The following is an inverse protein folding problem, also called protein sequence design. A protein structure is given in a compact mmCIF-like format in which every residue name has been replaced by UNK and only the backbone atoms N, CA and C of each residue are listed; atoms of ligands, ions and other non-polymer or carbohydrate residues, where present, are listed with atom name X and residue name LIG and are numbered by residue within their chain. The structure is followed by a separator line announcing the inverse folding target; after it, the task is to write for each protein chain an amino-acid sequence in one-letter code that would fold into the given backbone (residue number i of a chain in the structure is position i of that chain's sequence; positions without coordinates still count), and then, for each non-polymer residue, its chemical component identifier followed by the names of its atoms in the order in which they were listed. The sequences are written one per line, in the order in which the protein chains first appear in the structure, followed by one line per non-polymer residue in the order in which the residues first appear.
data_IF_952126871507
#
_entry.id   IF_952126871507
#
_cell.length_a   1.000
_cell.length_b   1.000
_cell.length_c   1.000
_cell.angle_alpha   90.00
_cell.angle_beta   90.00
_cell.angle_gamma   90.00
#
_symmetry.space_group_name_H-M   'P 1'
#
loop_
_entity.id
_entity.type
_entity.pdbx_description
1 polymer ?
#
# COMPACT_ATOMS: atom_id res chain seq x y z
N UNK A 1 10.37 -0.06 -9.89
CA UNK A 1 9.63 -0.59 -8.64
C UNK A 1 8.51 -1.53 -8.63
N UNK A 2 8.48 -2.64 -8.51
CA UNK A 2 8.17 -3.86 -8.54
C UNK A 2 6.88 -4.25 -7.92
N UNK A 3 5.52 -4.98 -8.42
CA UNK A 3 4.40 -5.10 -7.67
C UNK A 3 4.23 -6.47 -7.45
N UNK A 4 4.09 -7.52 -6.02
CA UNK A 4 3.58 -8.29 -5.92
C UNK A 4 2.50 -8.75 -5.65
N UNK A 5 2.20 -9.96 -5.84
CA UNK A 5 0.87 -10.31 -5.12
C UNK A 5 -0.57 -10.31 -5.79
N UNK A 6 -0.43 -9.16 -7.38
CA UNK A 6 -1.32 -8.86 -7.74
C UNK A 6 -2.77 -10.05 -8.31
N UNK A 7 -2.11 -11.02 -8.41
CA UNK A 7 -3.04 -12.03 -8.46
C UNK A 7 -3.76 -12.66 -7.15
N UNK A 8 -3.12 -12.26 -5.80
CA UNK A 8 -3.87 -13.18 -4.95
C UNK A 8 -4.70 -11.96 -4.62
N UNK A 9 -5.04 -10.61 -5.19
CA UNK A 9 -5.96 -9.81 -4.88
C UNK A 9 -7.24 -9.47 -5.87
N UNK A 10 -6.47 -9.55 -6.98
CA UNK A 10 -7.53 -10.06 -8.38
C UNK A 10 -8.99 -10.42 -8.10
N UNK A 11 -9.45 -11.26 -7.06
CA UNK A 11 -10.90 -11.39 -6.98
C UNK A 11 -11.74 -10.79 -6.20
N UNK A 12 -10.72 -10.47 -5.45
CA UNK A 12 -10.95 -8.94 -4.05
C UNK A 12 -11.58 -7.47 -4.89
N UNK A 13 -10.76 -7.74 -5.67
CA UNK A 13 -10.71 -6.40 -6.64
C UNK A 13 -12.52 -6.01 -7.27
N UNK A 14 -13.13 -7.06 -7.40
CA UNK A 14 -14.47 -7.37 -8.26
C UNK A 14 -15.83 -7.08 -7.17
N UNK A 15 -15.39 -7.40 -5.16
CA UNK A 15 -16.64 -6.93 -4.65
C UNK A 15 -16.73 -5.96 -4.11
N UNK A 16 -17.70 -4.89 -3.89
CA UNK A 16 -17.82 -4.05 -3.98
C UNK A 16 -16.99 -3.16 -2.15
N UNK A 17 -16.68 -4.15 -1.50
CA UNK A 17 -16.50 -3.52 -0.17
C UNK A 17 -15.22 -4.32 0.46
N UNK A 18 -14.05 -4.39 -0.37
CA UNK A 18 -12.73 -5.37 -0.59
C UNK A 18 -12.07 -4.32 0.15
N UNK A 19 -11.34 -5.69 1.13
CA UNK A 19 -10.18 -5.28 2.11
C UNK A 19 -9.19 -6.75 1.73
N UNK A 20 -7.94 -5.71 1.58
CA UNK A 20 -6.53 -6.07 1.27
C UNK A 20 -5.75 -5.46 2.17
N UNK A 21 -4.48 -6.02 2.33
CA UNK A 21 -3.20 -5.39 3.08
C UNK A 21 -2.31 -5.34 1.97
N UNK A 22 -1.37 -4.02 2.28
CA UNK A 22 -0.30 -3.42 1.10
C UNK A 22 1.15 -3.46 2.04
N UNK A 23 1.89 -4.02 1.78
CA UNK A 23 3.15 -3.84 2.45
C UNK A 23 4.22 -2.95 1.07
N UNK A 24 4.92 -1.66 1.43
CA UNK A 24 5.92 -1.02 0.30
C UNK A 24 7.20 -0.15 0.83
N UNK A 25 7.60 -0.24 0.03
CA UNK A 25 9.23 0.28 0.13
C UNK A 25 9.61 1.07 -1.13
N UNK A 26 10.89 1.58 -1.33
CA UNK A 26 11.52 2.10 -2.30
C UNK A 26 11.59 0.90 -3.70
N UNK A 27 11.75 0.05 -3.52
CA UNK A 27 11.99 -1.38 -4.10
C UNK A 27 10.79 -1.57 -4.57
N UNK A 28 9.56 -1.73 -3.97
CA UNK A 28 8.24 -2.15 -4.95
C UNK A 28 7.16 -2.12 -3.51
N UNK A 29 6.12 -3.18 -3.48
CA UNK A 29 4.98 -2.95 -3.22
C UNK A 29 4.37 -4.91 -3.23
N UNK A 30 4.18 -5.50 -2.02
CA UNK A 30 3.22 -6.25 -1.62
C UNK A 30 2.38 -6.08 -1.48
N UNK A 31 1.26 -7.49 -2.22
CA UNK A 31 0.01 -7.26 -2.07
C UNK A 31 -0.66 -8.26 -1.61
N UNK A 32 -1.61 -8.22 -0.83
CA UNK A 32 -1.84 -9.74 -0.14
C UNK A 32 -3.29 -9.33 0.66
N UNK A 33 -4.09 -11.03 0.60
CA UNK A 33 -5.27 -10.87 1.07
C UNK A 33 -4.98 -10.54 2.59
N UNK A 34 -6.49 -10.11 3.13
CA UNK A 34 -6.65 -9.55 4.58
C UNK A 34 -6.32 -10.64 5.92
N UNK A 35 -6.52 -11.75 5.54
CA UNK A 35 -6.27 -12.90 6.08
C UNK A 35 -4.70 -13.86 6.14
N UNK A 36 -3.74 -12.87 5.78
CA UNK A 36 -2.22 -12.86 6.03
C UNK A 36 -1.94 -11.67 6.76
N UNK A 37 -0.92 -11.97 7.26
CA UNK A 37 -0.36 -11.03 8.59
C UNK A 37 0.81 -10.37 7.84
N UNK A 38 0.92 -9.26 7.99
CA UNK A 38 2.03 -8.36 7.35
C UNK A 38 3.31 -8.90 7.44
N UNK A 39 4.02 -9.82 8.55
CA UNK A 39 4.99 -10.36 8.96
C UNK A 39 4.86 -12.02 8.38
N UNK A 40 3.98 -12.72 7.42
CA UNK A 40 3.89 -13.44 6.90
C UNK A 40 4.64 -13.37 5.33
N UNK A 41 4.30 -12.45 4.83
CA UNK A 41 4.36 -12.03 3.74
C UNK A 41 6.00 -11.33 3.73
N UNK A 42 6.89 -11.62 2.68
CA UNK A 42 8.24 -10.80 2.66
C UNK A 42 9.10 -11.18 1.38
N UNK A 43 9.60 -10.24 0.25
CA UNK A 43 10.07 -10.28 -0.59
C UNK A 43 11.80 -10.24 -0.63
N UNK A 44 12.34 -10.69 -1.47
CA UNK A 44 14.24 -10.36 -1.25
C UNK A 44 14.40 -9.07 -0.48
N UNK A 45 13.80 -8.19 -1.36
CA UNK A 45 13.73 -6.47 -1.08
C UNK A 45 12.89 -5.84 0.14
N UNK A 46 11.75 -6.62 0.41
CA UNK A 46 10.96 -6.06 0.70
C UNK A 46 10.34 -6.74 2.04
N UNK A 47 10.91 -5.95 3.26
CA UNK A 47 10.64 -6.69 4.88
C UNK A 47 10.20 -5.94 5.56
N UNK A 48 8.74 -6.17 6.03
CA UNK A 48 8.22 -6.00 7.50
C UNK A 48 8.47 -7.03 8.45
N UNK A 49 8.39 -5.65 9.08
CA UNK A 49 9.37 -6.35 10.92
C UNK A 49 8.40 -5.31 11.70
N UNK A 50 7.76 -5.88 12.75
CA UNK A 50 6.82 -5.08 13.91
C UNK A 50 8.24 -4.20 14.60
N UNK A 51 7.15 -3.11 14.94
CA UNK A 51 7.34 -2.13 16.32
C UNK A 51 8.41 -1.04 14.85
N UNK A 52 8.61 -0.93 13.18
CA UNK A 52 8.84 -0.21 12.27
C UNK A 52 10.64 -0.84 12.29
N UNK A 53 11.18 -2.01 12.43
CA UNK A 53 12.32 -2.24 12.25
C UNK A 53 12.26 -2.59 11.00
N UNK A 54 11.69 -2.88 10.30
CA UNK A 54 11.77 -3.68 8.71
C UNK A 54 12.07 -2.07 7.49
N UNK A 55 11.87 -2.64 6.67
CA UNK A 55 12.55 -1.83 5.69
C UNK A 55 11.37 -1.06 4.86
N UNK A 56 9.75 -1.55 5.43
CA UNK A 56 8.26 -1.23 4.66
C UNK A 56 7.70 -1.54 5.64
N UNK A 57 6.81 0.02 4.72
CA UNK A 57 5.42 0.33 5.23
C UNK A 57 4.40 -0.47 5.58
N UNK A 58 3.20 -0.74 6.25
CA UNK A 58 2.27 -1.54 6.07
C UNK A 58 1.23 -0.51 6.14
N UNK A 59 0.25 -1.34 5.17
CA UNK A 59 -1.21 -0.52 5.42
C UNK A 59 -2.10 -1.28 4.54
N UNK A 60 -3.08 -1.03 4.71
CA UNK A 60 -4.79 -1.53 3.83
C UNK A 60 -5.01 -0.91 3.22
N UNK A 61 -5.78 -1.32 2.32
CA UNK A 61 -6.49 -1.05 0.67
C UNK A 61 -7.63 -1.31 1.07
N UNK A 62 -8.81 -0.14 0.43
CA UNK A 62 -10.56 -0.25 0.80
C UNK A 62 -10.62 0.56 -0.82
N UNK A 63 -11.77 0.37 -1.26
CA UNK A 63 -12.58 1.27 -2.47
C UNK A 63 -12.17 2.70 -1.89
N UNK A 64 -11.05 3.43 -3.14
CA UNK A 64 -11.41 4.59 -2.77
C UNK A 64 -9.77 5.00 -1.60
N UNK A 65 -9.41 4.16 -0.69
CA UNK A 65 -8.87 4.59 0.08
C UNK A 65 -7.56 3.51 0.45
N UNK A 66 -6.23 4.39 0.86
CA UNK A 66 -5.21 3.36 0.89
C UNK A 66 -4.70 4.20 2.35
N UNK A 67 -4.43 2.96 3.36
CA UNK A 67 -4.25 3.49 4.64
C UNK A 67 -2.88 3.37 5.14
N UNK A 68 -1.57 3.75 5.40
CA UNK A 68 -0.50 3.17 6.36
C UNK A 68 -0.38 3.55 7.54
N UNK A 69 0.25 2.84 8.80
CA UNK A 69 0.58 2.56 9.79
C UNK A 69 2.34 3.30 9.84
N UNK A 70 2.05 4.35 10.94
CA UNK A 70 3.24 4.53 11.45
C UNK A 70 4.29 3.54 11.05
N UNK A 71 5.76 4.30 10.46
CA UNK A 71 6.65 3.94 10.56
C UNK A 71 7.58 4.50 10.90
N UNK A 72 9.21 4.31 11.84
CA UNK A 72 9.74 5.44 12.21
C UNK A 72 10.61 6.19 11.06
N UNK A 73 11.21 5.18 10.03
CA UNK A 73 11.93 5.37 8.63
C UNK A 73 11.17 6.11 7.59
N UNK A 74 9.78 6.34 7.66
CA UNK A 74 8.86 6.59 6.61
C UNK A 74 8.31 8.28 7.41
N UNK A 75 9.20 9.27 7.13
CA UNK A 75 8.28 10.51 7.57
C UNK A 75 7.46 10.78 6.28
N UNK A 76 6.41 11.75 6.67
CA UNK A 76 5.52 12.25 5.74
C UNK A 76 6.20 12.72 3.94
N UNK A 77 6.94 13.17 4.01
CA UNK A 77 7.23 13.10 2.41
C UNK A 77 7.95 12.08 2.40
N UNK A 78 8.47 11.16 2.57
CA UNK A 78 9.10 9.75 2.05
C UNK A 78 7.66 9.24 1.17
N UNK A 79 6.76 8.90 2.57
CA UNK A 79 5.40 8.48 2.27
C UNK A 79 4.73 8.59 0.97
N UNK A 80 4.59 10.41 1.16
CA UNK A 80 3.65 11.11 -0.24
C UNK A 80 5.37 10.60 -1.60
N UNK A 81 6.22 11.07 -1.74
CA UNK A 81 6.66 10.33 -2.74
C UNK A 81 6.98 8.78 -3.51
N UNK A 82 6.87 8.00 -2.25
CA UNK A 82 6.44 6.76 -2.25
C UNK A 82 5.25 6.56 -2.75
N UNK A 83 3.92 6.97 -2.98
CA UNK A 83 2.73 7.07 -3.10
C UNK A 83 2.30 7.54 -4.24
N UNK A 84 3.24 8.51 -4.68
CA UNK A 84 3.30 9.02 -6.11
C UNK A 84 3.81 7.86 -7.07
N UNK A 85 5.02 7.48 -6.89
CA UNK A 85 5.34 6.05 -7.50
C UNK A 85 5.31 5.10 -7.92
N UNK A 86 4.31 4.71 -6.62
CA UNK A 86 3.75 3.45 -6.42
C UNK A 86 2.12 3.90 -7.54
N UNK A 87 1.63 4.74 -7.31
CA UNK A 87 0.09 4.89 -7.52
C UNK A 87 -0.03 5.23 -9.50
N UNK A 88 1.43 5.24 -9.60
CA UNK A 88 2.21 5.59 -11.27
C UNK A 88 2.30 4.64 -12.13
N UNK A 89 2.23 3.81 -11.27
CA UNK A 89 2.58 2.18 -12.33
C UNK A 89 1.51 1.48 -12.74
N UNK A 90 1.59 0.49 -13.68
CA UNK A 90 0.36 0.63 -14.59
C UNK A 90 -0.51 -0.67 -13.67
N UNK A 91 0.15 -1.70 -12.64
CA UNK A 91 -0.36 -2.34 -12.23
C UNK A 91 -1.14 -1.92 -10.76
N UNK A 92 -0.98 -0.08 -10.48
CA UNK A 92 -1.55 0.30 -9.63
C UNK A 92 -3.01 1.33 -10.11
N UNK A 93 -3.10 1.13 -11.46
CA UNK A 93 -4.60 1.41 -11.85
C UNK A 93 -5.47 1.39 -11.50
N UNK A 94 -6.01 0.38 -10.69
CA UNK A 94 -7.07 -0.01 -9.74
C UNK A 94 -7.25 0.91 -8.55
N UNK A 95 -5.76 1.53 -8.23
CA UNK A 95 -5.79 2.41 -6.81
C UNK A 95 -5.90 3.68 -7.67
N UNK A 96 -5.90 4.35 -9.08
CA UNK A 96 -5.56 5.53 -9.51
C UNK A 96 -7.19 6.50 -9.04
N UNK A 97 -6.50 7.48 -8.63
CA UNK A 97 -7.53 8.76 -7.97
C UNK A 97 -7.66 7.98 -6.17
N UNK A 98 -6.72 7.11 -5.84
CA UNK A 98 -7.38 6.55 -4.50
C UNK A 98 -6.76 8.10 -3.31
N UNK A 99 -7.81 7.98 -1.73
CA UNK A 99 -7.15 8.80 -1.06
C UNK A 99 -5.92 8.08 -0.46
N UNK A 100 -4.79 8.61 -0.13
CA UNK A 100 -4.05 8.31 0.73
C UNK A 100 -3.67 8.72 2.47
N UNK A 101 -3.81 7.77 2.98
CA UNK A 101 -3.77 8.55 4.69
C UNK A 101 -2.49 7.94 5.07
N UNK A 102 -1.91 8.54 6.11
CA UNK A 102 -0.48 8.13 6.67
C UNK A 102 -0.97 8.60 7.95
N UNK A 103 -0.99 7.93 9.38
CA UNK A 103 -0.86 8.74 10.99
C UNK A 103 -2.24 9.02 11.17
N UNK A 104 -3.58 8.79 10.53
CA UNK A 104 -5.13 9.80 10.13
C UNK A 104 -4.53 10.67 9.68
N UNK A 105 -3.88 11.12 8.68
CA UNK A 105 -3.94 12.40 8.40
C UNK A 105 -3.83 11.77 6.63
N UNK A 106 -4.57 12.90 5.78
CA UNK A 106 -4.77 12.35 4.15
C UNK A 106 -3.37 12.83 3.87
N UNK A 107 -2.12 12.45 3.13
CA UNK A 107 -1.23 12.99 2.29
C UNK A 107 -1.48 12.93 1.08
N UNK A 108 -2.57 12.26 0.12
CA UNK A 108 -2.76 12.53 -1.09
C UNK A 108 -4.01 12.23 -1.39
N UNK A 109 -5.20 13.81 -1.47
CA UNK A 109 -6.17 13.64 -1.40
C UNK A 109 -6.58 12.81 -2.59
N UNK A 110 -7.98 12.59 -2.56
CA UNK A 110 -8.87 12.02 -3.44
C UNK A 110 -9.00 13.09 -4.97
N UNK A 111 -8.59 12.16 -5.91
CA UNK A 111 -9.05 12.36 -7.26
C UNK A 111 -10.19 13.09 -7.43
N UNK A 112 -11.05 14.00 -7.38
CA UNK A 112 -12.07 14.72 -7.87
C UNK A 112 -12.33 13.78 -9.22
N UNK A 113 -13.64 12.83 -9.61
CA UNK A 113 -13.81 12.32 -10.87
C UNK A 113 -14.01 13.86 -11.69
N UNK A 114 -13.99 14.02 -12.80
CA UNK A 114 -13.97 15.08 -13.50
C UNK A 114 -15.38 14.58 -14.59
#
# INVERSE_FOLDING_TARGET
MHVYGRESIKPLLHEKSYLFKITANDHGVILFPRETEHEEISEEDIHYVPDSQGNAIAGIVKPGHIEFRHHNDFPDERVHLLMQRILALPEMAFAKGFEVVYQGRVLIPRAKAK
#
